data_IF_641120839366
#
_entry.id   IF_641120839366
#
_cell.length_a   1.000
_cell.length_b   1.000
_cell.length_c   1.000
_cell.angle_alpha   90.00
_cell.angle_beta   90.00
_cell.angle_gamma   90.00
#
_symmetry.space_group_name_H-M   'P 1'
#
loop_
_entity.id
_entity.type
_entity.pdbx_description
1 polymer ?
#
# COMPACT_ATOMS: atom_id res chain seq x y z
N UNK A 1 1.77 4.19 24.57
CA UNK A 1 1.69 2.87 24.68
C UNK A 1 1.70 2.25 22.99
N UNK A 2 3.64 1.54 23.24
CA UNK A 2 3.93 0.83 21.61
C UNK A 2 3.01 -0.43 21.93
N UNK A 3 1.83 -0.71 21.06
CA UNK A 3 1.03 -1.79 20.85
C UNK A 3 2.37 -2.72 20.00
N UNK A 4 2.28 -4.04 20.13
CA UNK A 4 3.28 -5.31 19.45
C UNK A 4 2.45 -5.33 17.96
N UNK A 5 3.79 -4.68 17.34
CA UNK A 5 3.41 -4.83 15.79
C UNK A 5 2.90 -5.86 15.34
N UNK A 6 2.07 -5.99 14.46
CA UNK A 6 1.06 -7.28 14.08
C UNK A 6 2.42 -7.51 12.44
N UNK A 7 2.69 -8.45 12.36
CA UNK A 7 3.47 -9.26 11.07
C UNK A 7 2.54 -10.20 10.42
N UNK A 8 2.73 -9.90 9.12
CA UNK A 8 2.38 -10.90 8.18
C UNK A 8 3.51 -10.83 7.39
N UNK A 9 3.13 -12.45 6.56
CA UNK A 9 4.12 -12.54 5.47
C UNK A 9 3.87 -13.26 4.75
N UNK A 10 3.86 -13.15 3.18
CA UNK A 10 3.39 -13.93 1.85
C UNK A 10 4.42 -14.31 0.93
N UNK A 11 4.63 -15.09 0.57
CA UNK A 11 5.29 -15.49 -0.71
C UNK A 11 4.91 -15.39 -2.36
N UNK A 12 5.56 -14.63 -3.05
CA UNK A 12 5.32 -14.37 -4.16
C UNK A 12 6.27 -14.89 -5.49
N UNK A 13 5.76 -16.05 -6.33
CA UNK A 13 6.26 -16.25 -7.39
C UNK A 13 7.37 -15.84 -8.34
N UNK A 14 7.45 -14.30 -7.92
CA UNK A 14 8.06 -13.69 -9.02
C UNK A 14 9.50 -13.12 -8.44
N UNK A 15 10.57 -11.85 -9.00
CA UNK A 15 11.93 -11.45 -8.30
C UNK A 15 11.15 -9.66 -7.63
N UNK A 16 11.34 -9.50 -7.01
CA UNK A 16 11.46 -7.99 -6.09
C UNK A 16 10.70 -7.06 -6.81
N UNK A 17 11.20 -6.83 -8.10
CA UNK A 17 11.26 -5.86 -8.66
C UNK A 17 9.36 -5.83 -9.13
N UNK A 18 9.09 -7.43 -9.36
CA UNK A 18 8.06 -7.32 -10.22
C UNK A 18 6.54 -7.17 -8.52
N UNK A 19 7.11 -8.11 -7.83
CA UNK A 19 6.28 -7.78 -6.32
C UNK A 19 6.47 -6.49 -6.06
N UNK A 20 7.23 -5.88 -6.12
CA UNK A 20 7.34 -4.35 -5.69
C UNK A 20 6.30 -2.92 -6.43
N UNK A 21 6.30 -3.57 -7.99
CA UNK A 21 5.30 -3.11 -9.00
C UNK A 21 4.07 -3.77 -8.52
N UNK A 22 3.60 -5.05 -8.40
CA UNK A 22 2.48 -5.32 -7.96
C UNK A 22 1.78 -4.68 -6.68
N UNK A 23 2.36 -4.22 -5.66
CA UNK A 23 2.00 -4.10 -4.74
C UNK A 23 1.86 -1.97 -4.79
N UNK A 24 2.57 -1.85 -5.49
CA UNK A 24 2.50 -0.13 -5.45
C UNK A 24 1.93 0.44 -6.78
N UNK A 25 2.22 0.04 -8.05
CA UNK A 25 1.63 -0.01 -9.24
C UNK A 25 -0.11 -0.40 -10.02
N UNK A 26 0.39 -1.57 -8.87
CA UNK A 26 -1.27 -2.50 -9.24
C UNK A 26 -1.99 -2.51 -8.15
N UNK A 27 -2.22 -1.44 -7.20
CA UNK A 27 -2.70 -1.40 -6.11
C UNK A 27 -4.16 -1.73 -6.31
N UNK A 28 -4.97 -1.20 -7.29
CA UNK A 28 -6.07 -1.14 -7.27
C UNK A 28 -6.95 -2.99 -7.27
N UNK A 29 -5.32 -3.90 -7.59
CA UNK A 29 -6.07 -5.06 -8.09
C UNK A 29 -5.84 -6.05 -7.35
N UNK A 30 -5.48 -5.80 -6.22
CA UNK A 30 -5.45 -6.23 -4.72
C UNK A 30 -6.17 -5.82 -3.27
N UNK A 31 -6.27 -4.76 -3.55
CA UNK A 31 -7.42 -3.79 -2.65
C UNK A 31 -8.83 -4.03 -2.43
N UNK A 32 -8.54 -4.27 -1.70
CA UNK A 32 -10.47 -4.78 -1.36
C UNK A 32 -11.39 -3.95 -1.65
N UNK A 33 -12.50 -4.06 -2.21
CA UNK A 33 -13.94 -3.66 -2.83
C UNK A 33 -14.53 -2.67 -1.61
N UNK A 34 -15.02 -3.22 -0.50
CA UNK A 34 -15.35 -2.96 0.04
C UNK A 34 -15.09 -1.99 1.11
N UNK A 35 -13.06 -1.72 1.32
CA UNK A 35 -12.34 -0.81 1.86
C UNK A 35 -11.87 0.64 0.86
N UNK A 36 -13.03 0.48 -0.14
CA UNK A 36 -13.43 1.99 -1.18
C UNK A 36 -14.40 2.71 -0.53
N UNK A 37 -13.96 3.70 -0.29
CA UNK A 37 -14.95 5.28 0.34
C UNK A 37 -15.54 5.99 -0.82
N UNK A 38 -15.09 5.89 -2.09
CA UNK A 38 -15.57 6.49 -3.18
C UNK A 38 -16.58 5.60 -3.35
N UNK A 39 -18.06 6.01 -3.79
CA UNK A 39 -18.87 5.64 -4.28
C UNK A 39 -18.60 4.96 -5.75
N UNK A 40 -17.66 4.56 -6.34
CA UNK A 40 -17.12 4.29 -7.99
C UNK A 40 -16.64 2.81 -7.57
N UNK A 41 -16.97 2.60 -8.51
CA UNK A 41 -16.57 0.78 -8.37
C UNK A 41 -15.46 0.89 -9.22
N UNK A 42 -14.98 1.65 -10.27
CA UNK A 42 -13.76 1.95 -11.42
C UNK A 42 -13.16 3.15 -10.57
N UNK A 43 -13.10 3.14 -9.31
CA UNK A 43 -11.93 4.30 -8.20
C UNK A 43 -10.77 3.82 -8.97
N UNK A 44 -9.25 4.13 -8.68
CA UNK A 44 -8.08 4.11 -8.41
C UNK A 44 -7.25 4.23 -7.22
N UNK A 45 -6.85 3.03 -6.91
CA UNK A 45 -6.21 3.42 -5.62
C UNK A 45 -4.32 3.42 -6.23
N UNK A 46 -4.33 4.88 -5.69
CA UNK A 46 -3.12 5.34 -5.98
C UNK A 46 -1.73 5.48 -4.82
N UNK A 47 -0.96 5.00 -5.27
CA UNK A 47 0.44 4.75 -4.07
C UNK A 47 1.12 5.39 -5.04
N UNK A 48 1.94 6.63 -4.80
CA UNK A 48 3.26 7.22 -5.62
C UNK A 48 4.38 8.05 -4.88
N UNK A 49 5.63 7.81 -5.41
CA UNK A 49 6.82 8.58 -4.76
C UNK A 49 7.10 9.85 -4.75
N UNK A 50 5.88 10.31 -4.73
CA UNK A 50 5.20 11.84 -4.00
C UNK A 50 4.98 12.17 -2.66
N UNK A 51 4.90 11.10 -2.13
CA UNK A 51 4.14 10.80 -1.03
C UNK A 51 2.51 10.71 -1.22
N UNK A 52 1.78 10.19 -2.19
CA UNK A 52 0.78 10.27 -1.91
C UNK A 52 0.27 9.04 -2.07
N UNK A 53 -0.84 8.30 -0.65
CA UNK A 53 -1.71 7.47 -0.73
C UNK A 53 -2.81 7.52 -1.31
N UNK A 54 -3.94 7.42 -2.04
CA UNK A 54 -5.53 7.80 -1.76
C UNK A 54 -5.80 6.81 -2.83
N UNK A 55 -7.28 7.00 -2.58
CA UNK A 55 -8.37 6.56 -3.64
C UNK A 55 -8.93 7.56 -4.71
N UNK A 56 -8.80 7.37 -5.82
CA UNK A 56 -9.34 8.29 -6.72
C UNK A 56 -10.71 8.08 -7.74
N UNK A 57 -11.38 8.47 -7.55
CA UNK A 57 -12.40 8.52 -8.51
C UNK A 57 -12.01 8.78 -9.36
N UNK A 58 -13.41 8.51 -10.73
CA UNK A 58 -13.11 8.66 -12.38
C UNK A 58 -13.47 10.07 -12.36
N UNK A 59 -14.36 10.92 -11.91
CA UNK A 59 -14.85 12.43 -11.50
C UNK A 59 -13.77 13.28 -11.25
N UNK A 60 -12.61 12.67 -10.53
CA UNK A 60 -11.37 13.19 -10.15
C UNK A 60 -11.79 13.58 -8.40
N UNK A 61 -12.62 13.32 -8.46
CA UNK A 61 -12.86 13.25 -5.91
C UNK A 61 -11.34 12.45 -5.55
N UNK A 62 -11.26 13.11 -4.71
CA UNK A 62 -9.74 11.90 -3.78
C UNK A 62 -10.16 11.51 -2.75
N UNK A 63 -9.80 10.77 -2.28
CA UNK A 63 -10.12 10.06 -0.34
C UNK A 63 -8.95 9.77 -0.06
N UNK A 64 -8.26 10.32 0.73
CA UNK A 64 -7.06 10.16 1.38
C UNK A 64 -6.71 8.91 2.77
N UNK A 65 -6.36 7.78 2.10
CA UNK A 65 -5.95 6.37 2.23
C UNK A 65 -4.55 6.31 3.39
N UNK A 66 -3.62 7.31 3.15
CA UNK A 66 -2.43 7.63 4.13
C UNK A 66 -1.52 8.38 2.92
N UNK A 67 0.07 8.39 2.94
CA UNK A 67 0.96 8.94 2.69
C UNK A 67 2.14 7.94 2.59
N UNK A 68 2.81 8.21 1.53
CA UNK A 68 3.96 7.29 1.78
C UNK A 68 5.21 8.13 2.59
N UNK A 69 5.78 7.25 3.53
CA UNK A 69 6.93 8.47 4.31
C UNK A 69 8.61 7.61 3.65
N UNK A 70 8.68 6.32 3.38
CA UNK A 70 9.79 6.27 2.35
C UNK A 70 9.14 4.50 1.26
N UNK A 71 9.76 5.40 0.13
CA UNK A 71 9.94 4.82 -1.26
C UNK A 71 11.24 4.01 -1.60
N UNK A 72 11.88 3.01 -1.37
CA UNK A 72 13.38 2.60 -1.33
C UNK A 72 13.06 0.94 -2.13
N UNK A 73 12.67 1.99 -3.67
CA UNK A 73 12.65 0.78 -4.70
C UNK A 73 13.81 -0.29 -5.19
N UNK A 74 13.81 -1.26 -5.07
CA UNK A 74 11.98 -2.46 -5.13
C UNK A 74 12.12 -2.87 -3.50
N UNK A 75 12.96 -2.79 -2.80
CA UNK A 75 12.60 -3.20 -1.34
C UNK A 75 12.12 -3.10 -0.46
N UNK A 76 11.86 -1.64 -0.02
CA UNK A 76 10.87 -1.13 0.92
C UNK A 76 9.75 -0.12 0.67
N UNK A 77 8.68 0.11 1.36
CA UNK A 77 7.75 1.07 1.24
C UNK A 77 7.15 1.38 3.05
N UNK A 78 7.06 2.14 3.33
CA UNK A 78 6.87 2.83 4.38
C UNK A 78 5.86 3.60 4.26
N UNK A 79 4.70 3.61 5.03
CA UNK A 79 2.96 3.97 5.15
C UNK A 79 3.08 4.75 6.29
N UNK A 80 2.34 6.03 6.01
CA UNK A 80 0.89 6.06 7.17
C UNK A 80 -0.20 6.03 7.03
N UNK A 81 -0.97 5.01 7.29
CA UNK A 81 -2.15 4.42 6.92
C UNK A 81 -2.96 5.00 8.32
N UNK A 82 -4.09 5.46 6.59
CA UNK A 82 -5.44 6.64 7.79
C UNK A 82 -6.48 5.67 7.77
N UNK A 83 -6.86 4.75 7.37
CA UNK A 83 -7.93 3.57 7.40
C UNK A 83 -7.73 3.06 9.11
N UNK A 84 -9.70 3.57 9.56
CA UNK A 84 -10.13 3.66 10.71
C UNK A 84 -9.40 4.40 11.93
N UNK A 85 -8.06 5.01 11.57
CA UNK A 85 -7.41 5.89 12.69
C UNK A 85 -7.68 7.16 12.02
N UNK A 86 -7.79 8.16 11.16
CA UNK A 86 -7.68 9.10 10.29
C UNK A 86 -5.96 9.67 10.41
N UNK A 87 -5.76 10.79 10.02
CA UNK A 87 -3.98 11.32 9.73
C UNK A 87 -3.72 12.18 11.18
N UNK A 88 -4.88 12.05 11.93
CA UNK A 88 -3.77 12.67 13.41
C UNK A 88 -3.34 11.71 13.97
N UNK A 89 -3.54 10.55 14.10
CA UNK A 89 -2.92 9.21 14.70
C UNK A 89 -2.89 8.22 13.85
N UNK A 90 -2.35 8.00 12.52
CA UNK A 90 -2.24 7.44 11.51
C UNK A 90 -1.43 6.30 12.01
N UNK A 91 -1.66 4.77 11.56
CA UNK A 91 -0.92 3.80 11.78
C UNK A 91 0.34 3.20 10.97
N UNK A 92 1.58 3.27 11.16
CA UNK A 92 2.61 2.97 10.49
C UNK A 92 2.48 1.61 9.89
N UNK A 93 2.54 1.33 8.58
CA UNK A 93 2.59 0.19 7.73
C UNK A 93 4.18 0.24 6.80
N UNK A 94 4.76 -1.06 7.31
CA UNK A 94 6.36 -1.18 6.84
C UNK A 94 6.06 -1.94 6.01
N UNK A 95 6.17 -2.08 4.82
CA UNK A 95 5.92 -3.35 3.97
C UNK A 95 8.02 -3.71 2.97
N UNK A 96 8.59 -4.68 3.37
CA UNK A 96 9.81 -5.55 2.64
C UNK A 96 10.08 -6.44 1.56
N UNK A 97 10.64 -6.21 0.36
CA UNK A 97 10.48 -7.20 -0.50
C UNK A 97 11.45 -7.69 -0.40
N UNK A 98 12.19 -9.16 -0.02
CA UNK A 98 13.39 -9.87 -0.12
C UNK A 98 13.43 -11.20 -1.03
N UNK A 99 14.48 -11.11 -1.73
CA UNK A 99 14.53 -12.44 -2.57
C UNK A 99 14.73 -13.78 -1.81
N UNK A 100 13.44 -14.70 -2.13
CA UNK A 100 13.35 -15.77 -1.08
C UNK A 100 13.13 -17.07 -2.01
N UNK A 101 13.92 -17.76 -2.15
CA UNK A 101 13.50 -19.55 -2.51
C UNK A 101 13.38 -19.04 -4.41
N UNK A 102 13.67 -18.20 -5.33
CA UNK A 102 13.67 -18.17 -6.55
C UNK A 102 12.40 -16.93 -6.49
N UNK A 103 11.55 -16.49 -5.28
CA UNK A 103 11.03 -15.67 -5.55
C UNK A 103 10.64 -14.75 -4.44
N UNK A 104 10.17 -14.05 -4.26
CA UNK A 104 9.97 -12.76 -2.76
C UNK A 104 9.22 -13.06 -2.00
N UNK A 105 9.77 -12.97 -0.53
CA UNK A 105 9.06 -12.71 0.67
C UNK A 105 8.84 -11.55 0.88
N UNK A 106 7.37 -11.01 1.24
CA UNK A 106 6.70 -9.67 1.73
C UNK A 106 5.98 -9.81 2.92
#
# INVERSE_FOLDING_TARGET
MSGDAVVRTVWLPCGVARAFALFTEEAGAWWPPERRHLDDPESAIVISVDGAFRERARDGREAALGAVRAWEAPHRLLLDFYVGTGPEAPTEVEITFTEERGGTRV
#
